data_IF_597464207731
#
_entry.id   IF_597464207731
#
_cell.length_a   1.000
_cell.length_b   1.000
_cell.length_c   1.000
_cell.angle_alpha   90.00
_cell.angle_beta   90.00
_cell.angle_gamma   90.00
#
_symmetry.space_group_name_H-M   'P 1'
#
loop_
_entity.id
_entity.type
_entity.pdbx_description
1 polymer ?
#
# COMPACT_ATOMS: atom_id res chain seq x y z
N UNK A 1 -3.25 22.83 -24.36
CA UNK A 1 -3.55 21.69 -23.35
C UNK A 1 -2.08 22.42 -22.47
N UNK A 2 -2.60 22.99 -21.28
CA UNK A 2 -1.84 23.86 -20.18
C UNK A 2 -1.29 22.90 -19.40
N UNK A 3 0.24 23.37 -19.35
CA UNK A 3 1.11 22.43 -18.54
C UNK A 3 0.94 22.71 -16.94
N UNK A 4 0.30 23.92 -16.74
CA UNK A 4 0.29 23.89 -14.99
C UNK A 4 -0.99 22.74 -14.78
N UNK A 5 -2.31 23.07 -15.59
CA UNK A 5 -3.16 22.18 -15.45
C UNK A 5 -3.18 20.39 -15.51
N UNK A 6 -2.12 20.63 -16.32
CA UNK A 6 -1.80 18.73 -16.67
C UNK A 6 -0.88 18.57 -15.03
N UNK A 7 0.27 18.95 -14.62
CA UNK A 7 0.86 18.58 -13.37
C UNK A 7 0.06 18.35 -11.98
N UNK A 8 -0.99 19.34 -11.76
CA UNK A 8 -2.04 19.55 -11.33
C UNK A 8 -3.26 18.38 -10.71
N UNK A 9 -3.39 17.98 -11.98
CA UNK A 9 -4.27 17.05 -12.31
C UNK A 9 -3.41 15.52 -11.82
N UNK A 10 -2.15 15.18 -12.35
CA UNK A 10 -1.07 14.37 -11.99
C UNK A 10 -1.05 13.96 -10.66
N UNK A 11 -0.58 15.26 -9.74
CA UNK A 11 -0.23 15.14 -8.50
C UNK A 11 -1.38 14.76 -7.44
N UNK A 12 -3.01 15.19 -7.77
CA UNK A 12 -4.42 14.74 -7.79
C UNK A 12 -4.25 13.70 -7.70
N UNK A 13 -4.10 13.06 -8.85
CA UNK A 13 -4.17 11.08 -9.38
C UNK A 13 -3.21 10.46 -7.94
N UNK A 14 -2.09 11.10 -8.08
CA UNK A 14 -1.32 10.27 -7.53
C UNK A 14 -2.08 9.97 -5.66
N UNK A 15 -2.50 11.30 -5.13
CA UNK A 15 -2.20 11.65 -3.93
C UNK A 15 -3.65 10.14 -3.60
N UNK A 16 -4.64 10.40 -5.06
CA UNK A 16 -6.04 9.39 -4.62
C UNK A 16 -5.69 8.02 -4.50
N UNK A 17 -4.53 7.73 -6.11
CA UNK A 17 -3.58 6.51 -5.93
C UNK A 17 -3.30 5.83 -4.60
N UNK A 18 -2.57 6.71 -3.86
CA UNK A 18 -1.73 6.03 -2.65
C UNK A 18 -2.56 5.86 -1.20
N UNK A 19 -4.11 7.05 -1.49
CA UNK A 19 -4.40 6.58 0.40
C UNK A 19 -5.76 5.26 -0.83
N UNK A 20 -5.73 4.93 -2.06
CA UNK A 20 -6.81 3.78 -2.00
C UNK A 20 -6.19 2.33 -2.19
N UNK A 21 -4.29 2.59 -2.12
CA UNK A 21 -3.30 1.96 -1.86
C UNK A 21 -3.69 1.40 -0.32
N UNK A 22 -3.13 2.20 0.48
CA UNK A 22 -3.27 2.95 1.93
C UNK A 22 -4.35 1.64 2.47
N UNK A 23 -5.36 1.98 1.66
CA UNK A 23 -6.78 1.13 2.74
C UNK A 23 -6.98 -0.25 1.95
N UNK A 24 -6.03 -0.65 0.78
CA UNK A 24 -6.35 -2.14 0.31
C UNK A 24 -5.11 -2.89 1.34
N UNK A 25 -4.27 -2.05 1.63
CA UNK A 25 -3.19 -2.67 2.19
C UNK A 25 -3.46 -3.11 3.98
N UNK A 26 -4.22 -1.83 4.57
CA UNK A 26 -4.57 -2.01 5.66
C UNK A 26 -5.82 -3.34 5.82
N UNK A 27 -6.85 -3.45 4.77
CA UNK A 27 -7.52 -4.07 4.60
C UNK A 27 -6.95 -6.02 4.67
N UNK A 28 -5.42 -5.75 3.49
CA UNK A 28 -5.52 -7.25 3.90
C UNK A 28 -4.56 -7.72 4.67
N UNK A 29 -3.86 -6.30 5.67
CA UNK A 29 -3.16 -6.77 7.01
C UNK A 29 -3.78 -7.18 7.74
N UNK A 30 -5.14 -7.04 7.98
CA UNK A 30 -6.42 -7.72 8.48
C UNK A 30 -7.19 -8.56 8.71
N UNK A 31 -7.21 -8.81 6.95
CA UNK A 31 -7.60 -10.14 6.41
C UNK A 31 -6.54 -11.42 6.63
N UNK A 32 -4.96 -11.02 6.64
CA UNK A 32 -3.97 -12.11 6.72
C UNK A 32 -4.02 -12.43 8.19
N UNK A 33 -4.75 -11.53 9.18
CA UNK A 33 -4.62 -11.84 10.93
C UNK A 33 -3.66 -11.21 11.66
N UNK A 34 -3.21 -10.01 10.94
CA UNK A 34 -2.03 -9.10 11.56
C UNK A 34 -3.58 -7.73 12.28
N UNK A 35 -3.75 -7.83 13.33
CA UNK A 35 -4.52 -6.89 14.30
C UNK A 35 -3.86 -5.54 13.89
N UNK A 36 -2.17 -5.33 14.25
CA UNK A 36 -2.13 -4.03 14.29
C UNK A 36 -0.92 -4.30 13.16
N UNK A 37 -0.55 -2.30 12.96
CA UNK A 37 0.65 -2.37 12.17
C UNK A 37 2.18 -2.76 12.48
N UNK A 38 2.16 -3.37 13.85
CA UNK A 38 3.24 -3.85 14.43
C UNK A 38 3.39 -5.59 13.71
N UNK A 39 2.42 -5.86 14.19
CA UNK A 39 2.25 -7.12 13.84
C UNK A 39 3.02 -7.63 12.35
N UNK A 40 2.40 -6.91 11.55
CA UNK A 40 3.08 -7.43 10.10
C UNK A 40 4.36 -6.73 10.03
N UNK A 41 4.81 -5.73 10.69
CA UNK A 41 5.71 -4.94 10.72
C UNK A 41 7.39 -6.33 11.23
N UNK A 42 6.63 -6.93 12.15
CA UNK A 42 7.61 -7.76 12.75
C UNK A 42 7.91 -8.89 11.70
N UNK A 43 6.86 -9.63 11.27
CA UNK A 43 6.47 -10.82 10.25
C UNK A 43 7.30 -10.18 8.80
N UNK A 44 7.33 -9.11 8.79
CA UNK A 44 8.18 -8.19 7.63
C UNK A 44 9.84 -7.94 7.82
N UNK A 45 9.78 -8.12 9.19
CA UNK A 45 11.45 -8.08 9.50
C UNK A 45 11.86 -6.31 9.38
N UNK A 46 10.90 -5.58 9.53
CA UNK A 46 11.09 -4.01 9.32
C UNK A 46 10.46 -3.30 10.24
N UNK A 47 11.04 -1.88 10.92
CA UNK A 47 10.24 -1.37 11.91
C UNK A 47 8.85 -0.87 11.63
N UNK A 48 8.23 -0.93 12.90
CA UNK A 48 6.81 -0.12 12.68
C UNK A 48 6.40 0.97 12.21
N UNK A 49 7.43 1.97 12.58
CA UNK A 49 7.12 3.38 12.05
C UNK A 49 7.33 3.18 10.53
N UNK A 50 8.32 2.44 9.91
CA UNK A 50 8.06 2.15 7.94
C UNK A 50 7.31 1.77 7.73
N UNK A 51 6.67 0.90 8.16
CA UNK A 51 5.54 -0.12 7.43
C UNK A 51 4.22 1.11 8.26
N UNK A 52 4.08 1.75 9.23
CA UNK A 52 2.73 2.73 9.20
C UNK A 52 3.16 3.93 8.07
N UNK A 53 4.35 4.03 7.08
CA UNK A 53 4.17 4.93 5.84
C UNK A 53 3.81 4.36 5.14
N UNK A 54 3.89 2.95 5.05
CA UNK A 54 2.89 2.41 3.43
C UNK A 54 1.37 3.11 4.06
N UNK A 55 0.56 2.49 5.30
CA UNK A 55 -0.34 2.54 5.66
C UNK A 55 -1.29 4.06 5.96
N UNK A 56 -0.79 5.11 5.64
CA UNK A 56 -0.17 6.23 5.92
C UNK A 56 -0.51 7.26 4.48
N UNK A 57 -0.09 5.99 3.37
CA UNK A 57 -0.01 6.59 2.28
C UNK A 57 1.07 7.73 1.84
N UNK A 58 2.22 7.69 2.75
CA UNK A 58 3.34 8.53 2.72
C UNK A 58 4.45 7.96 1.47
N UNK A 59 4.69 6.78 1.50
CA UNK A 59 5.58 6.26 0.61
C UNK A 59 5.20 4.85 0.04
N UNK A 60 5.03 4.21 -1.09
CA UNK A 60 5.15 3.12 -1.64
C UNK A 60 5.98 2.07 -1.05
N UNK A 61 5.69 0.67 -0.94
CA UNK A 61 6.78 0.20 -0.47
C UNK A 61 7.21 -0.30 -2.28
N UNK A 62 8.61 -0.77 -2.00
CA UNK A 62 9.61 -1.31 -3.19
C UNK A 62 8.49 -2.60 -3.84
N UNK A 63 8.85 -3.00 -4.75
CA UNK A 63 7.52 -4.37 -5.43
C UNK A 63 8.08 -5.68 -5.11
N UNK A 64 9.50 -5.84 -4.57
CA UNK A 64 10.16 -7.03 -3.42
C UNK A 64 9.18 -6.98 -2.19
N UNK A 65 9.23 -5.93 -1.67
CA UNK A 65 8.83 -5.80 -0.48
C UNK A 65 6.76 -5.79 -0.57
N UNK A 66 6.12 -5.17 -1.57
CA UNK A 66 5.19 -5.32 -2.14
C UNK A 66 4.64 -7.04 -1.89
N UNK A 67 5.07 -7.76 -3.21
CA UNK A 67 5.13 -9.58 -3.25
C UNK A 67 5.54 -9.81 -1.80
N UNK A 68 6.25 -9.98 -1.17
CA UNK A 68 6.37 -10.10 0.65
C UNK A 68 4.68 -9.97 1.46
N UNK A 69 4.85 -8.87 1.39
CA UNK A 69 2.79 -8.52 1.72
C UNK A 69 1.77 -9.55 1.33
N UNK A 70 2.09 -9.32 -0.11
CA UNK A 70 0.95 -10.31 -0.52
C UNK A 70 0.65 -11.92 0.08
N UNK A 71 2.15 -12.21 0.35
CA UNK A 71 2.61 -13.54 0.19
C UNK A 71 2.24 -14.04 2.02
N UNK A 72 2.58 -13.01 2.67
CA UNK A 72 2.32 -12.82 4.63
C UNK A 72 0.96 -12.62 4.96
N UNK A 73 0.06 -11.87 3.92
CA UNK A 73 -1.52 -11.21 3.98
C UNK A 73 -2.24 -12.28 3.30
N UNK A 74 -1.65 -13.41 2.40
CA UNK A 74 -2.25 -14.50 1.24
C UNK A 74 -3.49 -13.73 0.42
N UNK A 75 -2.78 -12.05 0.11
CA UNK A 75 -4.07 -11.44 -0.67
C UNK A 75 -3.31 -11.44 -1.62
N UNK A 76 -4.36 -11.20 -2.98
CA UNK A 76 -3.87 -11.16 -4.32
C UNK A 76 -2.87 -10.22 -4.58
N UNK A 77 -1.95 -10.11 -5.11
CA UNK A 77 -0.47 -9.24 -5.55
C UNK A 77 -1.53 -8.07 -6.31
N UNK A 78 -1.95 -8.42 -7.51
CA UNK A 78 -2.61 -7.38 -8.59
C UNK A 78 -3.79 -6.91 -7.96
N UNK A 79 -4.79 -7.60 -7.33
CA UNK A 79 -5.62 -6.68 -6.46
C UNK A 79 -4.75 -5.50 -5.28
N UNK A 80 -3.81 -6.08 -4.16
CA UNK A 80 -3.00 -4.73 -3.57
C UNK A 80 -2.38 -3.93 -4.36
N UNK A 81 -2.01 -4.02 -5.43
CA UNK A 81 -1.31 -2.74 -6.46
C UNK A 81 -2.53 -2.25 -7.15
N UNK A 82 -2.92 -2.67 -7.52
CA UNK A 82 -3.93 -1.90 -8.72
C UNK A 82 -5.64 -1.80 -8.30
N UNK A 83 -5.87 -2.56 -7.36
CA UNK A 83 -7.48 -2.79 -6.85
C UNK A 83 -8.12 -3.21 -7.59
N UNK A 84 -8.05 -4.23 -8.54
CA UNK A 84 -8.28 -5.09 -9.61
C UNK A 84 -7.88 -6.32 -8.91
N UNK A 85 -8.95 -7.71 -9.19
CA UNK A 85 -8.86 -8.72 -9.35
C UNK A 85 -8.44 -9.54 -10.90
N UNK A 86 -7.85 -10.16 -10.64
CA UNK A 86 -7.01 -11.12 -12.33
C UNK A 86 -8.29 -11.85 -12.69
#
# INVERSE_FOLDING_TARGET
MNIINYTFKVEMADKKFMLAFAKRLTACRIAGGYENAADLAAALNIPPHTYRRYERAEVLPAYDRLDEIARLTKADFHFLATGKNN
#
